data_IF_053776008410
#
_entry.id   IF_053776008410
#
_cell.length_a   1.000
_cell.length_b   1.000
_cell.length_c   1.000
_cell.angle_alpha   90.00
_cell.angle_beta   90.00
_cell.angle_gamma   90.00
#
_symmetry.space_group_name_H-M   'P 1'
#
loop_
_entity.id
_entity.type
_entity.pdbx_description
1 polymer ?
#
# COMPACT_ATOMS: atom_id res chain seq x y z
N UNK A 1 -21.58 5.70 -16.80
CA UNK A 1 -22.37 6.13 -16.46
C UNK A 1 -24.37 6.10 -16.33
N UNK A 2 -24.24 7.98 -17.33
CA UNK A 2 -25.66 8.43 -17.29
C UNK A 2 -26.46 7.37 -18.75
N UNK A 3 -25.43 6.87 -19.80
CA UNK A 3 -26.07 6.14 -21.00
C UNK A 3 -26.45 4.99 -20.18
N UNK A 4 -26.11 4.49 -19.10
CA UNK A 4 -26.63 3.45 -18.37
C UNK A 4 -27.61 3.36 -17.56
N UNK A 5 -27.96 4.34 -17.01
CA UNK A 5 -29.02 4.47 -15.93
C UNK A 5 -29.86 5.28 -16.35
N UNK A 6 -29.95 6.19 -17.61
CA UNK A 6 -30.66 7.01 -18.19
C UNK A 6 -30.90 8.37 -17.26
N UNK A 7 -31.12 9.36 -18.06
CA UNK A 7 -31.15 10.40 -17.96
C UNK A 7 -32.20 10.95 -16.74
N UNK A 8 -33.08 10.61 -16.01
CA UNK A 8 -33.49 10.62 -14.56
C UNK A 8 -32.86 10.11 -13.45
N UNK A 9 -31.70 9.66 -13.19
CA UNK A 9 -31.25 8.89 -12.10
C UNK A 9 -30.00 9.98 -11.73
N UNK A 10 -29.78 10.43 -10.98
CA UNK A 10 -29.11 11.76 -10.01
C UNK A 10 -27.62 10.65 -9.81
N UNK A 11 -27.41 10.57 -11.02
CA UNK A 11 -25.48 10.57 -11.42
C UNK A 11 -24.72 11.13 -10.72
N UNK A 12 -24.85 12.56 -10.75
CA UNK A 12 -23.62 13.83 -10.16
C UNK A 12 -23.82 13.57 -8.46
N UNK A 13 -25.24 12.83 -8.00
CA UNK A 13 -24.91 13.11 -6.33
C UNK A 13 -24.10 11.31 -6.07
N UNK A 14 -24.65 10.41 -6.66
CA UNK A 14 -24.26 9.05 -6.32
C UNK A 14 -22.94 8.89 -6.92
N UNK A 15 -22.67 9.07 -8.12
CA UNK A 15 -21.48 8.49 -8.59
C UNK A 15 -20.44 9.36 -9.35
N UNK A 16 -20.23 10.68 -9.19
CA UNK A 16 -19.47 11.88 -9.09
C UNK A 16 -18.72 12.17 -7.89
N UNK A 17 -17.22 11.26 -7.91
CA UNK A 17 -16.43 11.90 -7.01
C UNK A 17 -15.81 13.60 -6.83
N UNK A 18 -15.39 13.47 -5.73
CA UNK A 18 -14.75 14.76 -5.51
C UNK A 18 -13.22 14.97 -5.69
N UNK A 19 -12.89 13.93 -6.67
CA UNK A 19 -11.35 13.47 -6.98
C UNK A 19 -11.17 13.22 -8.27
N UNK A 20 -9.99 13.34 -8.66
CA UNK A 20 -9.58 13.14 -10.39
C UNK A 20 -9.84 11.72 -10.89
N UNK A 21 -10.01 10.89 -11.92
CA UNK A 21 -9.67 9.94 -11.83
C UNK A 21 -7.76 9.52 -11.77
N UNK A 22 -8.25 8.25 -10.40
CA UNK A 22 -6.70 7.88 -10.61
C UNK A 22 -5.86 8.35 -9.21
N UNK A 23 -6.65 9.89 -8.68
CA UNK A 23 -6.42 9.92 -7.69
C UNK A 23 -6.37 9.13 -6.31
N UNK A 24 -6.97 8.49 -6.93
CA UNK A 24 -7.94 7.33 -5.83
C UNK A 24 -7.56 5.78 -6.95
N UNK A 25 -7.74 4.18 -6.58
CA UNK A 25 -7.66 3.34 -7.17
C UNK A 25 -9.22 3.36 -8.02
N UNK A 26 -9.40 2.68 -9.21
CA UNK A 26 -10.54 3.09 -9.52
C UNK A 26 -11.09 1.43 -9.21
N UNK A 27 -12.25 1.24 -9.18
CA UNK A 27 -13.70 0.97 -8.96
C UNK A 27 -13.92 0.50 -10.66
N UNK A 28 -14.11 -0.60 -11.34
CA UNK A 28 -14.39 -1.27 -12.22
C UNK A 28 -15.58 -2.13 -12.24
N UNK A 29 -16.73 -1.63 -13.13
CA UNK A 29 -17.80 -3.01 -13.27
C UNK A 29 -17.45 -3.20 -14.95
N UNK A 30 -17.37 -4.25 -14.99
CA UNK A 30 -17.12 -4.55 -16.46
C UNK A 30 -18.29 -4.75 -17.50
N UNK A 31 -18.98 -5.63 -16.46
CA UNK A 31 -20.81 -6.11 -17.02
C UNK A 31 -21.60 -5.29 -16.51
N UNK A 32 -21.56 -3.97 -16.12
CA UNK A 32 -22.60 -3.24 -15.65
C UNK A 32 -23.59 -3.91 -14.70
N UNK A 33 -23.46 -4.83 -13.92
CA UNK A 33 -24.48 -5.26 -13.38
C UNK A 33 -25.34 -5.00 -12.13
N UNK A 34 -24.49 -3.93 -11.56
CA UNK A 34 -24.90 -2.76 -10.77
C UNK A 34 -26.03 -2.28 -11.34
N UNK A 35 -25.93 -1.28 -12.23
CA UNK A 35 -26.36 -0.38 -12.97
C UNK A 35 -27.72 -1.24 -13.83
N UNK A 36 -27.74 -2.86 -14.58
CA UNK A 36 -28.86 -3.15 -14.51
C UNK A 36 -29.91 -3.79 -13.53
N UNK A 37 -29.49 -3.80 -12.10
CA UNK A 37 -30.20 -4.50 -10.73
C UNK A 37 -30.56 -2.87 -10.72
N UNK A 38 -30.29 -1.40 -10.65
CA UNK A 38 -30.68 -0.53 -10.14
C UNK A 38 -31.73 -0.43 -11.08
N UNK A 39 -31.60 -0.29 -12.71
CA UNK A 39 -32.51 -0.16 -13.57
C UNK A 39 -33.99 -0.97 -13.95
N UNK A 40 -33.70 -2.50 -12.57
CA UNK A 40 -34.72 -2.99 -12.21
C UNK A 40 -35.30 -2.78 -11.28
N UNK A 41 -35.16 -1.75 -10.99
CA UNK A 41 -35.90 -1.43 -9.47
C UNK A 41 -35.38 -2.32 -8.24
N UNK A 42 -34.19 -3.25 -8.65
CA UNK A 42 -33.72 -4.25 -7.06
C UNK A 42 -32.60 -4.09 -6.57
N UNK A 43 -32.11 -2.30 -6.64
CA UNK A 43 -30.92 -2.00 -6.19
C UNK A 43 -31.25 -0.50 -6.19
N UNK A 44 -30.84 0.30 -4.92
CA UNK A 44 -30.33 1.85 -4.96
C UNK A 44 -29.07 2.61 -4.47
N UNK A 45 -28.91 3.69 -4.61
CA UNK A 45 -27.67 3.94 -4.10
C UNK A 45 -28.25 5.39 -3.05
N UNK A 46 -27.79 5.55 -2.57
CA UNK A 46 -27.67 6.75 -1.21
C UNK A 46 -26.80 7.25 -0.73
N UNK A 47 -26.39 8.45 -1.13
CA UNK A 47 -25.39 9.36 -0.35
C UNK A 47 -25.97 10.06 0.59
N UNK A 48 -24.94 9.94 1.98
CA UNK A 48 -25.42 10.78 3.11
C UNK A 48 -24.48 10.01 4.19
N UNK A 49 -24.61 10.96 5.39
CA UNK A 49 -23.80 10.57 6.43
C UNK A 49 -24.81 9.49 7.26
N UNK A 50 -23.97 8.61 8.03
CA UNK A 50 -24.82 7.83 8.90
C UNK A 50 -24.53 8.94 10.57
N UNK A 51 -25.67 8.59 11.03
CA UNK A 51 -25.87 9.21 12.46
C UNK A 51 -25.59 7.91 13.43
N UNK A 52 -26.42 6.74 13.05
CA UNK A 52 -26.02 5.26 14.21
C UNK A 52 -26.60 4.45 13.57
N UNK A 53 -26.96 3.44 13.79
CA UNK A 53 -28.03 1.88 13.19
C UNK A 53 -29.06 2.14 14.73
N UNK A 54 -29.85 1.55 14.14
CA UNK A 54 -31.00 1.24 14.81
C UNK A 54 -31.27 0.41 14.87
N UNK A 55 -32.49 -0.14 15.69
CA UNK A 55 -33.21 -1.92 15.68
C UNK A 55 -33.88 -2.18 14.33
N UNK A 56 -34.28 -1.48 13.65
CA UNK A 56 -34.81 -1.90 12.11
C UNK A 56 -33.78 -1.30 11.23
N UNK A 57 -32.82 -0.50 11.09
CA UNK A 57 -32.03 -0.46 10.06
C UNK A 57 -30.77 0.69 10.28
N UNK A 58 -30.45 2.04 9.51
CA UNK A 58 -29.57 2.99 9.53
C UNK A 58 -29.91 4.08 9.41
N UNK A 59 -30.52 5.14 10.60
CA UNK A 59 -30.77 6.28 10.45
C UNK A 59 -29.45 7.24 9.97
N UNK A 60 -30.28 7.80 8.71
CA UNK A 60 -29.08 9.21 8.03
C UNK A 60 -29.43 10.44 8.94
N UNK A 61 -28.24 11.27 8.66
CA UNK A 61 -27.84 12.86 8.75
C UNK A 61 -28.87 13.89 8.17
N UNK A 62 -29.55 13.28 7.21
CA UNK A 62 -31.03 14.04 6.69
C UNK A 62 -31.89 13.81 7.04
N UNK A 63 -32.07 12.85 8.16
CA UNK A 63 -33.48 12.25 9.07
C UNK A 63 -34.33 11.18 8.17
N UNK A 64 -33.50 10.98 6.98
CA UNK A 64 -34.36 9.62 6.32
C UNK A 64 -33.44 8.17 7.62
N UNK A 65 -34.70 7.36 7.25
CA UNK A 65 -34.30 5.90 8.08
C UNK A 65 -34.13 4.67 6.51
N UNK A 66 -33.06 4.58 6.42
CA UNK A 66 -33.23 3.41 5.58
C UNK A 66 -33.39 1.75 6.39
N UNK A 67 -34.48 1.32 6.62
CA UNK A 67 -35.06 0.23 6.84
C UNK A 67 -34.14 -0.83 6.31
N UNK A 68 -33.55 -2.14 7.23
CA UNK A 68 -32.75 -3.45 6.70
C UNK A 68 -33.14 -4.28 8.00
N UNK A 69 -33.24 -5.92 6.67
CA UNK A 69 -32.94 -6.97 7.86
C UNK A 69 -31.61 -7.22 7.93
N UNK A 70 -31.05 -7.29 7.23
CA UNK A 70 -29.51 -7.34 7.25
C UNK A 70 -28.35 -6.38 6.50
N UNK A 71 -27.68 -6.05 7.36
CA UNK A 71 -26.56 -5.00 7.01
C UNK A 71 -25.01 -5.45 6.60
N UNK A 72 -24.18 -5.33 5.63
CA UNK A 72 -23.26 -5.73 4.90
C UNK A 72 -22.18 -4.76 5.07
N UNK A 73 -20.91 -4.78 6.14
CA UNK A 73 -20.38 -3.49 6.25
C UNK A 73 -18.83 -3.67 5.03
N UNK A 74 -18.83 -3.11 4.21
CA UNK A 74 -18.28 -2.88 3.15
C UNK A 74 -16.79 -1.94 3.40
N UNK A 75 -16.56 -1.93 4.74
CA UNK A 75 -16.12 -0.68 4.69
C UNK A 75 -14.73 -0.43 4.40
N UNK A 76 -13.99 -1.08 3.73
CA UNK A 76 -12.14 -1.56 3.43
C UNK A 76 -11.69 -2.03 4.50
N UNK A 77 -10.31 -1.41 4.49
CA UNK A 77 -9.60 -2.11 5.01
C UNK A 77 -8.38 -1.09 5.90
N UNK A 78 -7.75 -1.20 7.06
CA UNK A 78 -6.42 -0.76 7.43
C UNK A 78 -5.29 -0.96 6.64
N UNK A 79 -4.52 -0.37 6.02
CA UNK A 79 -3.10 -0.54 5.65
C UNK A 79 -2.62 -0.82 7.42
N UNK A 80 -1.68 -1.99 7.24
CA UNK A 80 -0.50 -2.82 8.14
C UNK A 80 0.57 -2.65 7.47
N UNK A 81 1.89 -2.63 8.32
CA UNK A 81 3.43 -3.17 7.94
C UNK A 81 3.31 -4.65 7.83
N UNK A 82 3.72 -5.41 7.41
CA UNK A 82 4.24 -6.67 7.16
C UNK A 82 3.13 -8.06 7.61
N UNK A 83 1.61 -7.05 7.42
CA UNK A 83 0.68 -8.41 8.08
C UNK A 83 0.44 -8.44 9.11
N UNK A 84 0.22 -7.35 10.22
CA UNK A 84 0.84 -7.39 12.01
C UNK A 84 1.52 -8.49 12.50
N UNK A 85 2.69 -8.88 11.89
CA UNK A 85 3.62 -9.49 12.76
C UNK A 85 4.28 -8.80 13.15
N UNK A 86 4.88 -9.02 14.95
CA UNK A 86 5.33 -9.05 15.68
C UNK A 86 7.06 -8.94 14.84
N UNK A 87 7.77 -7.87 14.72
CA UNK A 87 9.20 -7.79 14.21
C UNK A 87 9.90 -7.60 15.54
N UNK A 88 10.95 -8.43 15.73
CA UNK A 88 12.34 -7.89 16.54
C UNK A 88 13.63 -7.95 16.04
N UNK A 89 14.52 -7.16 16.14
CA UNK A 89 15.41 -7.36 16.11
C UNK A 89 16.60 -7.63 17.16
N UNK A 90 17.55 -8.05 18.00
CA UNK A 90 18.13 -8.23 19.13
C UNK A 90 17.15 -8.16 20.13
N UNK A 91 15.71 -8.18 20.29
CA UNK A 91 15.06 -8.53 21.25
C UNK A 91 14.24 -7.11 21.92
N UNK A 92 14.27 -6.33 20.45
CA UNK A 92 13.82 -5.23 20.29
C UNK A 92 12.41 -5.17 19.29
N UNK A 93 11.69 -4.31 19.38
CA UNK A 93 10.76 -4.49 18.66
C UNK A 93 10.63 -3.15 17.64
N UNK A 94 10.42 -3.52 16.54
CA UNK A 94 10.80 -3.16 15.48
C UNK A 94 9.60 -1.77 15.28
N UNK A 95 9.61 0.06 15.69
CA UNK A 95 8.73 1.03 15.26
C UNK A 95 8.94 1.12 13.37
N UNK A 96 8.58 0.53 12.38
CA UNK A 96 8.11 0.80 11.14
C UNK A 96 8.18 2.00 10.72
N UNK A 97 7.27 2.51 11.56
CA UNK A 97 7.53 4.64 11.24
C UNK A 97 8.67 5.41 11.18
N UNK A 98 9.56 4.50 12.10
CA UNK A 98 10.87 5.44 12.08
C UNK A 98 11.96 4.48 11.24
N UNK A 99 11.74 3.61 10.59
CA UNK A 99 12.42 2.93 9.32
C UNK A 99 12.36 3.76 7.99
N UNK A 100 13.39 3.50 7.50
CA UNK A 100 13.12 4.15 5.54
C UNK A 100 12.80 2.93 4.97
N UNK A 101 12.44 2.95 3.64
CA UNK A 101 12.65 1.77 2.93
C UNK A 101 13.71 1.99 1.66
N UNK A 102 14.20 0.85 2.06
CA UNK A 102 15.38 0.35 0.64
C UNK A 102 14.73 -0.58 -0.27
N UNK A 103 14.81 0.34 -1.43
CA UNK A 103 14.05 0.22 -2.54
C UNK A 103 12.80 -0.32 -2.58
N UNK A 104 12.00 -0.01 -1.57
CA UNK A 104 10.62 -0.38 -1.52
C UNK A 104 10.38 -1.60 -1.21
N UNK A 105 11.46 -2.59 -1.01
CA UNK A 105 11.45 -3.97 -0.61
C UNK A 105 11.99 -4.44 0.76
N UNK A 106 13.05 -3.10 1.26
CA UNK A 106 13.67 -3.67 2.81
C UNK A 106 13.20 -2.54 3.78
N UNK A 107 14.17 -2.70 4.97
CA UNK A 107 13.29 -1.46 6.04
C UNK A 107 15.31 -0.99 6.49
N UNK A 108 15.53 -0.12 6.54
CA UNK A 108 16.70 0.05 7.05
C UNK A 108 16.92 -0.40 8.88
N UNK A 109 17.75 -1.14 8.56
CA UNK A 109 18.66 -1.80 10.59
C UNK A 109 18.01 -2.80 10.43
N UNK A 110 17.02 -3.41 9.49
CA UNK A 110 16.37 -4.85 9.46
C UNK A 110 16.61 -5.77 9.00
N UNK A 111 17.67 -6.32 9.82
CA UNK A 111 18.60 -7.64 9.06
C UNK A 111 17.66 -8.75 7.93
N UNK A 112 18.30 -9.29 6.92
CA UNK A 112 17.52 -10.25 6.44
C UNK A 112 15.60 -10.13 5.90
N UNK A 113 15.15 -9.27 5.99
CA UNK A 113 13.78 -9.02 6.24
C UNK A 113 13.66 -8.15 4.39
N UNK A 114 12.98 -9.03 3.84
CA UNK A 114 12.40 -8.31 1.92
C UNK A 114 10.81 -8.77 2.30
N UNK A 115 9.95 -7.52 2.06
CA UNK A 115 8.53 -7.65 1.85
C UNK A 115 8.49 -7.15 0.50
N UNK A 116 7.20 -7.65 0.28
CA UNK A 116 6.58 -7.66 -1.11
C UNK A 116 5.24 -6.09 -1.08
N UNK A 117 4.98 -5.28 -1.45
CA UNK A 117 4.32 -4.42 -1.62
C UNK A 117 4.01 -4.37 -3.15
N UNK A 118 2.72 -4.26 -3.81
CA UNK A 118 2.49 -4.11 -5.38
C UNK A 118 2.88 -2.68 -5.58
N UNK A 119 2.51 -2.39 -7.16
CA UNK A 119 1.96 -1.22 -7.67
C UNK A 119 0.80 -0.58 -6.96
N UNK A 120 1.05 0.91 -6.62
CA UNK A 120 -1.02 1.35 -6.80
C UNK A 120 -1.54 1.08 -7.64
N UNK A 121 -1.49 1.65 -8.64
CA UNK A 121 -2.06 1.52 -10.09
C UNK A 121 -1.50 0.97 -11.22
N UNK A 122 -0.97 -0.32 -10.95
CA UNK A 122 -0.28 -1.90 -12.01
C UNK A 122 -0.35 -2.99 -11.26
N UNK A 123 -0.41 -3.81 -12.08
CA UNK A 123 -0.66 -5.28 -11.07
C UNK A 123 0.19 -5.77 -10.19
N UNK A 124 0.02 -6.30 -9.13
CA UNK A 124 1.06 -6.33 -7.78
C UNK A 124 1.97 -7.54 -8.44
N UNK A 125 1.75 -8.56 -9.23
CA UNK A 125 2.70 -9.40 -9.87
C UNK A 125 3.50 -8.95 -10.61
N UNK A 126 3.64 -8.04 -11.13
CA UNK A 126 4.84 -6.75 -11.70
C UNK A 126 5.85 -7.00 -10.72
N UNK A 127 5.41 -6.57 -9.35
CA UNK A 127 6.66 -5.82 -8.48
C UNK A 127 6.34 -7.35 -7.85
N UNK A 128 6.04 -8.37 -7.50
CA UNK A 128 6.35 -9.21 -6.70
C UNK A 128 7.25 -10.04 -7.65
N UNK A 129 7.33 -10.44 -8.76
CA UNK A 129 8.24 -10.56 -9.60
C UNK A 129 9.84 -9.88 -9.58
N UNK A 130 9.91 -9.05 -9.74
CA UNK A 130 11.08 -7.69 -9.34
C UNK A 130 11.35 -7.97 -8.13
N UNK A 131 11.01 -8.35 -6.95
CA UNK A 131 11.20 -8.62 -5.43
C UNK A 131 11.60 -9.89 -5.56
N UNK A 132 10.81 -10.68 -6.38
CA UNK A 132 11.22 -12.30 -6.04
C UNK A 132 12.95 -12.31 -6.33
N UNK A 133 12.97 -11.60 -7.30
CA UNK A 133 14.61 -12.13 -8.75
C UNK A 133 15.47 -11.28 -7.72
N UNK A 134 15.37 -10.36 -7.29
CA UNK A 134 16.28 -9.48 -6.07
C UNK A 134 16.46 -10.22 -5.17
N UNK A 135 15.27 -10.54 -4.22
CA UNK A 135 15.69 -11.89 -3.09
C UNK A 135 16.51 -12.91 -3.69
N UNK A 136 16.66 -13.68 -4.41
CA UNK A 136 17.35 -14.79 -5.36
C UNK A 136 18.88 -14.23 -5.60
N UNK A 137 19.33 -12.57 -5.85
CA UNK A 137 20.26 -12.39 -6.20
C UNK A 137 21.20 -11.76 -4.82
N UNK A 138 20.22 -11.67 -3.76
CA UNK A 138 20.71 -11.23 -2.47
C UNK A 138 20.94 -12.67 -2.11
N UNK A 139 20.42 -13.78 -1.69
CA UNK A 139 20.82 -14.93 -1.26
C UNK A 139 21.82 -15.69 -1.64
N UNK A 140 22.20 -15.14 -3.28
CA UNK A 140 23.42 -15.98 -4.06
C UNK A 140 24.51 -14.92 -3.64
N UNK A 141 24.50 -13.72 -3.61
CA UNK A 141 25.59 -12.96 -2.82
C UNK A 141 25.81 -13.61 -1.60
N UNK A 142 25.19 -13.62 -0.31
CA UNK A 142 24.95 -14.13 0.78
C UNK A 142 26.12 -15.15 0.99
N UNK A 143 25.83 -16.48 -0.10
CA UNK A 143 26.46 -17.74 -0.26
C UNK A 143 27.43 -17.68 -0.72
N UNK A 144 27.55 -16.96 -1.95
CA UNK A 144 29.13 -16.83 -2.46
C UNK A 144 30.28 -16.26 -1.32
N UNK A 145 29.57 -15.08 -0.32
CA UNK A 145 30.91 -14.25 0.17
C UNK A 145 30.40 -14.90 1.54
N UNK A 146 30.05 -15.91 1.90
CA UNK A 146 29.74 -16.97 3.53
C UNK A 146 29.23 -15.72 4.07
N UNK A 147 28.34 -14.75 3.97
CA UNK A 147 27.87 -13.99 5.21
C UNK A 147 26.56 -14.78 5.63
N UNK A 148 25.92 -13.93 6.54
CA UNK A 148 24.54 -14.83 7.16
C UNK A 148 23.60 -13.34 7.20
N UNK A 149 24.13 -12.48 7.09
CA UNK A 149 23.29 -10.90 7.33
C UNK A 149 23.67 -10.29 6.14
N UNK A 150 22.30 -9.77 5.96
CA UNK A 150 22.40 -8.43 5.10
C UNK A 150 21.23 -7.38 5.34
N UNK A 151 21.84 -6.44 5.91
CA UNK A 151 20.73 -4.86 6.79
C UNK A 151 21.07 -4.00 5.73
N UNK A 152 20.34 -3.69 5.23
CA UNK A 152 20.13 -2.13 4.36
C UNK A 152 20.67 -0.83 5.73
N UNK A 153 21.49 -0.57 5.21
CA UNK A 153 21.86 1.20 6.49
C UNK A 153 21.99 2.30 5.88
N UNK A 154 21.83 3.19 6.54
CA UNK A 154 21.86 4.69 5.68
C UNK A 154 23.12 5.36 5.58
N UNK A 155 23.39 5.45 4.32
CA UNK A 155 25.05 5.76 4.21
C UNK A 155 25.28 7.28 4.81
N UNK A 156 27.10 7.91 5.15
CA UNK A 156 27.13 9.18 5.16
C UNK A 156 26.21 10.09 4.36
N UNK A 157 26.26 10.00 3.60
CA UNK A 157 25.32 10.85 1.95
C UNK A 157 24.02 10.76 2.58
N UNK A 158 23.44 9.50 2.87
CA UNK A 158 21.67 9.45 3.19
C UNK A 158 21.23 9.88 4.34
N UNK A 159 22.25 10.47 5.59
CA UNK A 159 21.51 10.62 7.10
C UNK A 159 20.59 12.12 6.83
N UNK A 160 20.97 12.95 6.01
CA UNK A 160 20.49 13.80 5.67
C UNK A 160 19.32 14.59 4.76
N UNK A 161 18.70 13.01 4.33
CA UNK A 161 17.65 13.06 3.14
C UNK A 161 16.48 13.41 3.61
N UNK A 162 15.74 14.27 2.77
CA UNK A 162 14.52 14.74 2.78
C UNK A 162 13.43 13.69 3.05
N UNK A 163 12.80 13.53 4.17
CA UNK A 163 11.48 12.51 4.64
C UNK A 163 10.42 12.90 3.47
N UNK A 164 10.07 11.60 2.99
CA UNK A 164 8.78 11.89 2.74
C UNK A 164 7.86 10.52 3.02
N UNK A 165 6.62 10.96 2.69
CA UNK A 165 5.26 9.48 3.04
C UNK A 165 6.20 8.30 2.43
N UNK A 166 5.92 7.11 2.49
CA UNK A 166 6.24 5.81 2.33
C UNK A 166 5.64 5.46 0.66
N UNK A 167 4.21 6.70 0.52
CA UNK A 167 3.78 6.21 -1.06
C UNK A 167 3.52 8.05 -0.83
N UNK A 168 3.48 8.50 -2.27
CA UNK A 168 3.39 9.92 -2.28
C UNK A 168 2.29 10.32 -3.27
N UNK A 169 1.35 11.24 -3.15
CA UNK A 169 0.49 11.14 -4.45
C UNK A 169 -0.71 10.59 -4.63
N UNK A 170 -0.83 9.90 -3.65
CA UNK A 170 -2.06 8.80 -3.39
C UNK A 170 -2.91 9.06 -2.08
N UNK A 171 -4.68 10.05 -2.65
CA UNK A 171 -4.97 10.88 -1.66
C UNK A 171 -6.39 9.71 -1.19
N UNK A 172 -6.12 8.60 -0.84
CA UNK A 172 -7.12 7.37 -0.49
C UNK A 172 -6.93 7.31 0.56
N UNK A 173 -8.32 7.92 1.16
CA UNK A 173 -8.19 7.99 2.62
C UNK A 173 -8.03 6.93 3.73
N UNK A 174 -8.03 5.16 2.98
CA UNK A 174 -7.32 4.14 4.05
C UNK A 174 -5.78 4.43 3.81
N UNK A 175 -5.30 4.94 3.05
CA UNK A 175 -3.83 5.25 3.14
C UNK A 175 -3.60 6.42 3.59
N UNK A 176 -4.36 7.45 3.80
CA UNK A 176 -4.02 8.73 4.27
C UNK A 176 -3.94 8.16 6.11
N UNK A 177 -5.21 7.87 6.42
CA UNK A 177 -5.00 7.36 8.01
C UNK A 177 -3.98 6.53 8.76
N UNK A 178 -3.17 6.16 7.74
CA UNK A 178 -2.22 4.86 8.15
C UNK A 178 -1.20 5.36 7.43
N UNK A 179 -0.69 6.28 6.61
CA UNK A 179 0.75 6.90 6.21
C UNK A 179 2.16 6.90 7.37
N UNK A 180 1.35 7.34 8.24
CA UNK A 180 2.20 8.13 9.76
C UNK A 180 2.70 6.54 10.34
N UNK A 181 2.03 5.57 9.87
CA UNK A 181 2.81 4.16 10.66
C UNK A 181 3.65 3.51 9.99
N UNK A 182 3.50 3.94 8.62
CA UNK A 182 4.54 3.14 7.44
C UNK A 182 5.95 3.47 7.76
N UNK A 183 6.55 3.28 6.64
CA UNK A 183 8.38 3.43 6.56
C UNK A 183 8.16 4.61 5.94
N UNK A 184 9.52 5.43 6.30
CA UNK A 184 9.62 6.99 5.08
C UNK A 184 10.38 6.40 4.15
N UNK A 185 9.97 7.19 3.27
CA UNK A 185 10.85 7.04 1.80
C UNK A 185 11.82 8.61 1.63
N UNK A 186 12.92 8.33 1.61
CA UNK A 186 13.78 9.77 1.00
C UNK A 186 13.51 10.20 -0.02
N UNK A 187 14.10 10.98 -0.77
CA UNK A 187 14.13 11.97 -1.93
C UNK A 187 15.07 11.42 -2.87
N UNK A 188 16.14 10.40 -2.97
CA UNK A 188 16.94 9.66 -3.80
C UNK A 188 17.19 8.24 -3.45
N UNK A 189 17.69 7.33 -4.55
CA UNK A 189 17.87 6.01 -4.47
C UNK A 189 18.71 5.56 -3.39
N UNK A 190 19.20 4.66 -2.63
CA UNK A 190 18.10 3.92 -2.69
C UNK A 190 17.16 3.79 -1.50
N UNK A 191 16.81 4.70 -1.61
CA UNK A 191 16.05 4.88 0.04
C UNK A 191 14.63 5.57 -0.29
N UNK A 192 13.89 5.12 -1.82
CA UNK A 192 12.63 5.42 -2.33
C UNK A 192 11.67 4.13 -2.78
N UNK A 193 10.73 4.59 -2.64
CA UNK A 193 9.44 3.69 -3.23
C UNK A 193 8.83 3.81 -4.59
N UNK A 194 9.04 3.63 -5.52
CA UNK A 194 8.74 3.83 -6.86
C UNK A 194 7.42 3.55 -7.04
N UNK A 195 6.37 4.05 -7.77
CA UNK A 195 5.62 3.89 -8.29
C UNK A 195 5.08 3.19 -9.45
N UNK A 196 6.12 3.02 -10.29
CA UNK A 196 6.98 3.33 -11.30
C UNK A 196 7.53 1.69 -11.81
N UNK A 197 7.37 0.52 -12.85
CA UNK A 197 7.91 -0.50 -12.65
C UNK A 197 9.01 -0.33 -14.41
N UNK A 198 9.02 0.60 -14.58
CA UNK A 198 10.55 1.32 -15.33
C UNK A 198 11.60 1.78 -14.04
N UNK A 199 11.58 2.41 -13.31
CA UNK A 199 12.24 2.68 -12.17
C UNK A 199 13.16 1.87 -11.58
N UNK A 200 12.18 1.29 -10.63
CA UNK A 200 11.89 -0.28 -10.33
C UNK A 200 13.08 -1.45 -10.53
N UNK A 201 13.26 -1.49 -12.29
CA UNK A 201 13.51 -2.20 -12.60
C UNK A 201 14.91 -1.86 -13.37
N UNK A 202 15.31 -0.58 -13.18
CA UNK A 202 16.47 -0.18 -13.19
C UNK A 202 17.05 -0.06 -11.80
N UNK A 203 16.30 0.60 -10.54
CA UNK A 203 17.22 0.40 -9.80
C UNK A 203 17.59 -1.38 -8.40
N UNK A 204 16.53 -2.21 -8.76
CA UNK A 204 16.45 -3.06 -8.47
C UNK A 204 17.13 -4.22 -9.02
N UNK A 205 16.70 -4.63 -10.12
CA UNK A 205 16.93 -5.59 -11.07
C UNK A 205 18.73 -5.68 -11.84
N UNK A 206 18.55 -3.99 -11.94
CA UNK A 206 19.72 -3.93 -12.98
C UNK A 206 21.52 -3.50 -12.10
N UNK A 207 20.74 -2.90 -10.90
CA UNK A 207 21.73 -2.15 -10.18
C UNK A 207 22.42 -3.63 -9.00
N UNK A 208 23.60 -3.41 -8.87
CA UNK A 208 24.06 -4.46 -8.12
C UNK A 208 23.58 -4.37 -6.58
N UNK A 209 23.56 -5.75 -5.93
CA UNK A 209 23.32 -5.82 -4.67
C UNK A 209 24.18 -5.09 -3.48
N UNK A 210 25.68 -4.99 -4.14
CA UNK A 210 26.32 -4.19 -3.61
C UNK A 210 26.41 -3.00 -3.70
N UNK A 211 25.81 -2.09 -3.44
CA UNK A 211 25.38 -0.49 -3.99
C UNK A 211 25.49 -0.09 -2.74
N UNK A 212 26.62 -0.15 -1.79
CA UNK A 212 27.36 0.61 -0.47
C UNK A 212 26.24 0.76 0.69
N UNK A 213 25.24 0.64 0.59
CA UNK A 213 23.66 1.08 1.26
C UNK A 213 23.44 -0.62 1.79
N UNK A 214 23.62 -1.53 1.00
CA UNK A 214 23.09 -2.93 1.80
C UNK A 214 24.57 -3.30 2.43
N UNK A 215 24.61 -3.65 3.61
CA UNK A 215 26.02 -4.55 4.28
C UNK A 215 25.90 -5.88 4.49
N UNK A 216 26.70 -6.29 4.65
CA UNK A 216 26.65 -7.68 4.84
C UNK A 216 27.85 -8.40 5.60
N UNK A 217 27.69 -9.21 7.04
CA UNK A 217 27.86 -9.53 8.35
C UNK A 217 27.75 -10.47 7.97
N UNK A 218 28.93 -11.59 8.41
CA UNK A 218 28.86 -12.78 9.61
C UNK A 218 28.10 -12.44 10.74
N UNK A 219 27.37 -14.09 11.21
CA UNK A 219 27.10 -13.61 12.55
C UNK A 219 28.05 -14.00 13.70
N UNK A 220 27.96 -12.90 14.26
CA UNK A 220 29.10 -13.19 15.72
C UNK A 220 28.93 -14.06 16.40
N UNK A 221 29.55 -15.11 16.53
CA UNK A 221 29.58 -16.31 17.42
C UNK A 221 29.56 -15.88 18.60
N UNK A 222 28.92 -15.83 19.13
CA UNK A 222 28.49 -15.18 20.69
C UNK A 222 29.37 -16.18 21.22
N UNK A 223 30.87 -16.29 21.63
CA UNK A 223 31.71 -17.30 22.85
C UNK A 223 31.23 -17.07 23.98
#
# INVERSE_FOLDING_TARGET
>A
MRQALGPDYDVEKHFTPTYNPWDQRMCLIPNGDLFVSINKGRASVVTDEIVCFTESGIQLKSGEMLEADIIVTATGLNLVSLGEIDVLVDGQAIDFSQTWTYKGLAYSDVPNLVSTFGYINASWTLRADVVANYTCRLLNKMKSTGTQQATPRLRAQDQNMTPRPWINDFSAGYMERMMHLMPRQGDHAPWINPQLIAVDKQMIVKSPIDDGAMQFSKVKTSV
#
